data_IF_653124274390
#
_entry.id   IF_653124274390
#
_cell.length_a   1.000
_cell.length_b   1.000
_cell.length_c   1.000
_cell.angle_alpha   90.00
_cell.angle_beta   90.00
_cell.angle_gamma   90.00
#
_symmetry.space_group_name_H-M   'P 1'
#
loop_
_entity.id
_entity.type
_entity.pdbx_description
1 polymer ?
#
# COMPACT_ATOMS: atom_id res chain seq x y z
N UNK A 1 -26.14 27.34 9.86
CA UNK A 1 -25.45 26.06 9.74
C UNK A 1 -26.33 25.02 9.16
N UNK A 2 -25.43 24.53 8.57
CA UNK A 2 -26.35 23.15 7.61
C UNK A 2 -25.82 21.84 8.58
N UNK A 3 -26.38 21.51 9.43
CA UNK A 3 -26.29 20.26 9.93
C UNK A 3 -26.20 19.63 9.10
N UNK A 4 -25.33 18.09 8.47
CA UNK A 4 -25.37 17.37 7.64
C UNK A 4 -25.41 16.17 8.64
N UNK A 5 -26.97 15.85 8.81
CA UNK A 5 -26.67 14.50 9.47
C UNK A 5 -26.57 13.47 7.98
N UNK A 6 -25.57 13.09 7.87
CA UNK A 6 -25.42 11.80 7.18
C UNK A 6 -26.32 11.14 7.09
N UNK A 7 -27.60 11.07 6.11
CA UNK A 7 -28.32 9.90 6.22
C UNK A 7 -27.96 8.67 6.17
N UNK A 8 -28.51 7.89 6.64
CA UNK A 8 -27.91 6.30 7.10
C UNK A 8 -28.16 5.94 5.28
N UNK A 9 -28.86 6.21 4.76
CA UNK A 9 -29.05 5.84 3.37
C UNK A 9 -27.61 5.95 2.39
N UNK A 10 -26.62 7.44 2.88
CA UNK A 10 -25.63 7.78 2.42
C UNK A 10 -24.43 6.42 2.78
N UNK A 11 -24.10 6.34 4.93
CA UNK A 11 -23.69 5.66 4.87
C UNK A 11 -23.83 4.28 4.57
N UNK A 12 -25.03 4.10 4.03
CA UNK A 12 -24.89 2.31 3.56
C UNK A 12 -24.12 2.30 2.15
N UNK A 13 -24.39 3.51 1.07
CA UNK A 13 -24.13 3.40 -0.29
C UNK A 13 -22.18 3.52 -0.06
N UNK A 14 -21.99 4.00 0.96
CA UNK A 14 -20.20 4.34 0.94
C UNK A 14 -19.63 2.98 1.47
N UNK A 15 -20.50 2.12 2.49
CA UNK A 15 -20.18 0.93 3.03
C UNK A 15 -19.71 0.20 1.44
N UNK A 16 -21.46 -0.32 0.84
CA UNK A 16 -21.31 -1.29 -0.11
C UNK A 16 -20.38 -0.78 -1.52
N UNK A 17 -20.07 0.02 -1.29
CA UNK A 17 -18.87 1.08 -2.36
C UNK A 17 -17.49 0.38 -1.95
N UNK A 18 -17.16 0.50 -0.77
CA UNK A 18 -15.66 -0.17 0.08
C UNK A 18 -15.96 -1.75 -0.35
N UNK A 19 -17.01 -2.25 0.64
CA UNK A 19 -17.35 -3.51 -0.04
C UNK A 19 -17.36 -4.30 -1.41
N UNK A 20 -17.66 -3.67 -2.08
CA UNK A 20 -17.54 -4.00 -3.74
C UNK A 20 -15.67 -3.68 -3.83
N UNK A 21 -15.35 -2.71 -3.38
CA UNK A 21 -13.48 -2.91 -3.47
C UNK A 21 -12.97 -3.31 -3.08
N UNK A 22 -12.75 -3.90 -1.91
CA UNK A 22 -12.47 -5.31 -1.52
C UNK A 22 -12.86 -6.77 -2.25
N UNK A 23 -14.00 -6.62 -2.37
CA UNK A 23 -14.21 -7.95 -3.65
C UNK A 23 -13.62 -8.27 -4.71
N UNK A 24 -13.33 -6.66 -5.32
CA UNK A 24 -12.60 -6.48 -6.74
C UNK A 24 -10.85 -6.76 -6.18
N UNK A 25 -10.94 -6.86 -5.20
CA UNK A 25 -9.35 -6.99 -4.61
C UNK A 25 -8.33 -5.80 -5.37
N UNK A 26 -9.13 -4.64 -4.94
CA UNK A 26 -8.18 -3.31 -5.28
C UNK A 26 -6.98 -3.17 -4.54
N UNK A 27 -5.72 -1.98 -4.82
CA UNK A 27 -4.77 -2.07 -4.12
C UNK A 27 -5.00 -1.35 -3.26
N UNK A 28 -4.75 -1.97 -1.96
CA UNK A 28 -4.66 -1.38 -0.78
C UNK A 28 -4.49 0.70 -0.42
N UNK A 29 -3.39 0.92 -1.46
CA UNK A 29 -3.29 2.70 -1.25
C UNK A 29 -4.69 3.01 -2.70
N UNK A 30 -5.04 2.12 -3.05
CA UNK A 30 -5.99 3.25 -3.83
C UNK A 30 -7.00 3.09 -3.29
N UNK A 31 -7.70 2.65 -1.88
CA UNK A 31 -8.73 2.08 -1.17
C UNK A 31 -8.44 3.09 -0.10
N UNK A 32 -6.98 3.32 0.36
CA UNK A 32 -6.72 4.54 1.39
C UNK A 32 -6.94 5.83 0.95
N UNK A 33 -6.71 5.82 0.02
CA UNK A 33 -6.53 7.48 -0.40
C UNK A 33 -8.10 8.00 -1.19
N UNK A 34 -8.85 7.10 -1.69
CA UNK A 34 -10.27 6.96 -1.85
C UNK A 34 -11.60 7.25 -0.56
N UNK A 35 -11.10 6.88 0.32
CA UNK A 35 -11.80 6.61 1.67
C UNK A 35 -11.13 7.88 2.78
N UNK A 36 -9.89 8.17 2.87
CA UNK A 36 -9.32 8.55 4.10
C UNK A 36 -8.30 9.54 3.77
N UNK A 37 -8.02 10.12 2.35
CA UNK A 37 -7.06 11.24 1.94
C UNK A 37 -7.95 12.61 2.49
N UNK A 38 -7.30 13.35 2.79
CA UNK A 38 -8.11 15.00 3.23
C UNK A 38 -9.26 15.37 1.99
N UNK A 39 -8.87 15.07 0.89
CA UNK A 39 -9.53 14.91 -0.35
C UNK A 39 -10.63 14.40 -0.96
N UNK A 40 -10.78 13.24 -0.10
CA UNK A 40 -11.76 11.98 -0.18
C UNK A 40 -13.26 12.50 0.16
N UNK A 41 -14.32 11.91 -0.77
CA UNK A 41 -15.73 12.61 -0.12
C UNK A 41 -15.96 12.67 0.96
N UNK A 42 -15.52 11.34 1.72
CA UNK A 42 -15.40 11.24 3.12
C UNK A 42 -15.14 12.50 3.73
N UNK A 43 -13.75 12.83 3.53
CA UNK A 43 -13.36 13.62 5.04
C UNK A 43 -13.38 14.98 4.73
N UNK A 44 -13.85 15.20 3.38
CA UNK A 44 -13.65 16.47 2.58
C UNK A 44 -14.51 17.82 2.98
N UNK A 45 -14.44 19.42 3.29
CA UNK A 45 -14.88 20.12 4.17
C UNK A 45 -15.74 20.11 5.36
N UNK A 46 -15.53 18.49 6.19
CA UNK A 46 -15.85 18.82 7.46
C UNK A 46 -14.35 19.29 8.36
N UNK A 47 -15.34 20.27 9.15
CA UNK A 47 -14.96 20.30 10.51
C UNK A 47 -14.05 19.60 11.14
N UNK A 48 -13.00 19.90 12.03
CA UNK A 48 -12.45 19.16 13.36
C UNK A 48 -13.32 18.89 14.00
N UNK A 49 -14.40 19.26 14.88
CA UNK A 49 -15.77 18.57 15.71
C UNK A 49 -15.95 17.49 14.85
N UNK A 50 -16.69 17.50 13.83
CA UNK A 50 -17.71 16.63 12.47
C UNK A 50 -16.74 15.51 12.75
N UNK A 51 -15.34 15.54 12.22
CA UNK A 51 -14.12 14.71 12.11
C UNK A 51 -14.02 13.67 13.70
N UNK A 52 -13.74 14.35 14.79
CA UNK A 52 -13.80 13.49 15.48
C UNK A 52 -15.35 12.86 15.86
N UNK A 53 -16.14 13.48 15.63
CA UNK A 53 -17.65 12.68 15.72
C UNK A 53 -17.84 11.40 14.36
N UNK A 54 -17.09 11.73 13.29
CA UNK A 54 -17.11 10.34 12.79
C UNK A 54 -16.29 9.61 12.90
N UNK A 55 -14.99 10.00 13.46
CA UNK A 55 -14.00 8.88 14.06
C UNK A 55 -14.59 7.98 14.56
N UNK A 56 -15.31 8.43 15.76
CA UNK A 56 -16.55 7.79 16.77
C UNK A 56 -17.22 7.00 16.17
N UNK A 57 -17.58 7.07 14.97
CA UNK A 57 -19.12 6.41 14.56
C UNK A 57 -19.02 5.04 13.78
N UNK A 58 -19.52 4.20 13.86
CA UNK A 58 -19.56 2.81 13.15
C UNK A 58 -19.22 3.28 11.76
N UNK A 59 -19.10 3.47 10.86
CA UNK A 59 -18.67 3.89 9.32
C UNK A 59 -17.21 3.96 9.37
N UNK A 60 -17.18 4.73 10.09
CA UNK A 60 -15.65 4.91 9.74
C UNK A 60 -14.99 3.51 10.65
N UNK A 61 -15.16 3.29 11.31
CA UNK A 61 -14.41 1.80 12.18
C UNK A 61 -14.43 1.07 11.18
N UNK A 62 -16.28 0.90 10.57
CA UNK A 62 -16.21 -0.04 9.42
C UNK A 62 -15.38 -0.38 8.38
N UNK A 63 -15.15 0.97 7.71
CA UNK A 63 -14.18 1.13 6.37
C UNK A 63 -12.77 1.13 7.22
N UNK A 64 -12.26 1.09 8.37
CA UNK A 64 -10.98 0.94 9.11
C UNK A 64 -10.81 -0.63 8.99
N UNK A 65 -11.56 -1.21 9.58
CA UNK A 65 -12.03 -2.89 9.34
C UNK A 65 -11.52 -3.46 8.15
N UNK A 66 -12.16 -3.00 6.94
CA UNK A 66 -12.34 -3.43 5.62
C UNK A 66 -10.96 -3.09 4.86
N UNK A 67 -10.39 -1.57 5.25
CA UNK A 67 -9.45 -1.30 4.92
C UNK A 67 -7.80 -2.12 5.49
N UNK A 68 -8.16 -2.86 6.96
CA UNK A 68 -6.78 -3.60 7.20
C UNK A 68 -7.24 -4.85 6.71
N UNK A 69 -8.15 -5.85 6.66
CA UNK A 69 -8.36 -6.88 6.43
C UNK A 69 -7.61 -6.78 4.82
N UNK A 70 -7.83 -5.93 3.74
CA UNK A 70 -7.05 -5.78 2.72
C UNK A 70 -5.96 -5.61 2.79
N UNK A 71 -5.17 -4.89 4.02
CA UNK A 71 -3.93 -4.78 3.86
C UNK A 71 -3.50 -6.11 4.40
N UNK A 72 -4.05 -6.63 5.05
CA UNK A 72 -3.33 -8.27 5.70
C UNK A 72 -3.15 -9.28 4.40
N UNK A 73 -4.24 -8.77 3.83
CA UNK A 73 -4.59 -10.18 2.43
C UNK A 73 -3.85 -9.71 1.51
N UNK A 74 -3.41 -8.41 0.97
CA UNK A 74 -2.10 -7.83 0.24
C UNK A 74 -0.70 -8.12 0.77
N UNK A 75 -1.06 -7.97 2.16
CA UNK A 75 0.41 -8.56 2.67
C UNK A 75 1.22 -7.42 3.02
N UNK A 76 0.78 -5.72 2.96
CA UNK A 76 1.52 -4.69 3.67
C UNK A 76 1.08 -4.38 4.66
N UNK A 77 0.01 -5.23 5.73
CA UNK A 77 0.29 -5.21 7.27
C UNK A 77 0.00 -6.25 7.67
N UNK A 78 0.28 -6.29 8.99
CA UNK A 78 0.87 -7.56 9.72
C UNK A 78 -0.02 -7.61 11.02
N UNK A 79 -1.08 -8.21 12.02
CA UNK A 79 -1.10 -7.97 13.36
C UNK A 79 -0.30 -7.99 14.15
N UNK A 80 -0.13 -7.12 15.32
CA UNK A 80 0.54 -7.14 15.70
C UNK A 80 -0.08 -7.73 17.34
N UNK A 81 0.47 -8.66 17.98
CA UNK A 81 -0.11 -9.78 18.74
C UNK A 81 0.33 -8.82 20.01
N UNK A 82 0.72 -7.97 20.29
CA UNK A 82 0.83 -7.39 21.95
C UNK A 82 -0.30 -6.21 21.45
N UNK A 83 -0.30 -5.68 20.80
CA UNK A 83 -1.48 -4.61 21.20
C UNK A 83 -3.22 -4.80 20.22
N UNK A 84 -3.17 -6.16 19.21
CA UNK A 84 -3.94 -6.29 18.67
C UNK A 84 -4.39 -5.47 17.50
N UNK A 85 -3.44 -4.65 17.13
CA UNK A 85 -3.50 -3.51 16.17
C UNK A 85 -2.80 -4.37 14.59
N UNK A 86 -3.19 -3.83 13.90
CA UNK A 86 -2.71 -3.98 12.41
C UNK A 86 -1.39 -3.13 12.29
N UNK A 87 -0.53 -3.39 11.99
CA UNK A 87 0.70 -2.34 11.76
C UNK A 87 1.52 -2.58 10.26
N UNK A 88 2.05 -1.68 9.80
CA UNK A 88 2.86 -1.71 8.54
C UNK A 88 4.05 -2.93 8.97
N UNK A 89 4.20 -4.19 7.43
CA UNK A 89 4.73 -4.49 7.63
C UNK A 89 6.19 -4.08 7.44
N UNK A 90 7.08 -4.30 8.48
CA UNK A 90 8.47 -4.11 8.70
C UNK A 90 8.99 -4.82 7.31
N UNK A 91 9.76 -4.52 6.17
CA UNK A 91 10.36 -4.72 5.24
C UNK A 91 11.76 -5.07 5.56
N UNK A 92 12.48 -6.35 5.47
CA UNK A 92 13.62 -6.50 5.86
C UNK A 92 14.91 -5.84 5.24
N UNK A 93 14.17 -5.57 4.05
CA UNK A 93 15.14 -5.40 2.79
C UNK A 93 16.03 -6.34 2.04
N UNK A 94 15.81 -7.81 2.84
CA UNK A 94 17.21 -8.86 2.60
C UNK A 94 15.98 -9.93 1.84
N UNK A 95 16.04 -9.93 0.52
CA UNK A 95 15.65 -11.36 -0.22
C UNK A 95 16.56 -12.05 -0.90
N UNK A 96 16.64 -13.52 -0.66
CA UNK A 96 17.26 -14.14 -1.78
C UNK A 96 17.14 -14.35 -3.35
N UNK A 97 17.50 -13.80 -4.12
CA UNK A 97 17.53 -13.75 -6.01
C UNK A 97 18.25 -15.17 -6.39
N UNK A 98 17.86 -15.95 -7.02
CA UNK A 98 18.27 -16.82 -7.87
C UNK A 98 18.74 -15.84 -9.38
N UNK A 99 19.70 -16.25 -9.95
CA UNK A 99 19.78 -15.75 -11.17
C UNK A 99 20.81 -16.40 -11.81
N UNK A 100 20.80 -16.53 -12.87
CA UNK A 100 21.95 -17.56 -13.86
C UNK A 100 23.54 -17.62 -13.93
N UNK A 101 24.46 -18.92 -13.87
CA UNK A 101 25.58 -18.63 -13.33
C UNK A 101 26.04 -17.95 -14.16
N UNK A 102 26.07 -17.35 -15.47
CA UNK A 102 26.99 -16.40 -16.10
C UNK A 102 26.87 -15.29 -15.97
N UNK A 103 25.38 -14.46 -15.29
CA UNK A 103 24.86 -13.66 -14.86
C UNK A 103 25.70 -13.25 -13.86
N UNK A 104 25.67 -14.16 -12.71
CA UNK A 104 26.42 -14.07 -11.27
C UNK A 104 28.22 -13.25 -11.67
N UNK A 105 28.72 -14.11 -12.66
CA UNK A 105 29.74 -14.12 -13.31
C UNK A 105 30.41 -13.00 -13.34
N UNK A 106 29.34 -11.67 -14.21
CA UNK A 106 29.51 -10.84 -14.47
C UNK A 106 29.51 -10.35 -13.99
N UNK A 107 28.73 -10.05 -12.98
CA UNK A 107 28.83 -9.03 -11.67
C UNK A 107 29.62 -8.98 -10.82
N UNK A 108 30.45 -10.58 -10.37
CA UNK A 108 31.37 -10.40 -9.68
C UNK A 108 32.58 -10.10 -10.26
N UNK A 109 32.85 -9.82 -12.06
CA UNK A 109 33.88 -9.07 -12.57
C UNK A 109 34.13 -7.71 -12.65
N UNK A 110 32.72 -7.37 -12.59
CA UNK A 110 32.22 -6.15 -12.65
C UNK A 110 32.40 -5.14 -11.45
N UNK A 111 31.80 -5.46 -10.22
CA UNK A 111 32.17 -5.50 -8.98
C UNK A 111 33.35 -5.09 -8.54
N UNK A 112 34.52 -6.38 -8.83
CA UNK A 112 35.69 -6.41 -8.66
C UNK A 112 36.66 -5.50 -9.74
N UNK A 113 35.94 -4.68 -10.26
CA UNK A 113 37.00 -3.71 -11.48
C UNK A 113 36.51 -2.64 -11.05
N UNK A 114 35.14 -2.08 -10.61
CA UNK A 114 34.73 -0.69 -9.80
C UNK A 114 34.82 -0.79 -8.58
N UNK A 115 35.45 -1.82 -8.04
CA UNK A 115 36.21 -1.53 -6.69
C UNK A 115 34.76 -1.72 -5.86
N UNK A 116 34.03 -1.94 -5.79
CA UNK A 116 33.08 -1.98 -5.24
C UNK A 116 31.98 -3.45 -4.38
N UNK A 117 31.34 -3.43 -3.56
CA UNK A 117 31.08 -5.02 -3.11
C UNK A 117 29.64 -4.99 -4.24
N UNK A 118 30.02 -6.73 -4.23
CA UNK A 118 29.11 -6.93 -5.40
C UNK A 118 27.38 -6.76 -4.88
N UNK A 119 26.93 -6.95 -3.57
CA UNK A 119 25.50 -6.18 -3.18
C UNK A 119 25.32 -4.53 -3.28
N UNK A 120 26.31 -3.74 -3.40
CA UNK A 120 26.37 -2.44 -4.19
C UNK A 120 26.04 -2.25 -5.07
N UNK A 121 26.41 -3.31 -6.12
CA UNK A 121 26.55 -2.70 -7.47
C UNK A 121 25.21 -3.79 -7.60
N UNK A 122 24.42 -4.35 -7.10
CA UNK A 122 23.24 -5.13 -7.62
C UNK A 122 22.59 -4.06 -7.49
N UNK A 123 22.60 -3.29 -6.20
CA UNK A 123 21.94 -2.26 -5.93
C UNK A 123 21.24 -1.16 -6.54
N UNK A 124 22.83 -0.71 -7.15
CA UNK A 124 22.96 0.31 -8.11
C UNK A 124 22.04 -0.06 -9.17
N UNK A 125 22.48 -1.12 -9.68
CA UNK A 125 21.55 -1.98 -10.96
C UNK A 125 20.57 -1.88 -11.06
N UNK A 126 19.88 -2.68 -9.66
CA UNK A 126 18.09 -2.18 -9.45
C UNK A 126 17.88 -1.02 -9.28
N UNK A 127 18.24 0.00 -8.68
CA UNK A 127 17.77 1.14 -8.55
C UNK A 127 17.75 2.30 -10.07
N UNK A 128 18.00 1.65 -11.21
CA UNK A 128 18.32 2.24 -12.11
C UNK A 128 16.41 2.06 -12.63
N UNK A 129 15.68 2.96 -13.49
CA UNK A 129 14.52 2.48 -13.93
C UNK A 129 14.86 1.74 -15.04
N UNK A 130 14.32 0.54 -15.05
CA UNK A 130 14.25 -0.33 -16.76
C UNK A 130 14.28 0.68 -17.83
N UNK A 131 15.36 0.72 -18.29
CA UNK A 131 15.18 1.22 -19.79
C UNK A 131 15.02 0.27 -20.86
N UNK A 132 13.26 0.25 -20.96
CA UNK A 132 13.38 -0.89 -22.50
C UNK A 132 14.00 -2.09 -22.30
N UNK A 133 13.02 -3.05 -21.94
CA UNK A 133 13.69 -4.41 -22.22
C UNK A 133 12.68 -5.03 -23.41
N UNK A 134 12.27 -4.17 -24.73
CA UNK A 134 11.79 -4.33 -25.90
C UNK A 134 12.52 -3.32 -27.04
N UNK A 135 13.61 -3.58 -27.21
CA UNK A 135 14.11 -3.86 -28.35
C UNK A 135 15.59 -4.98 -28.52
N UNK A 136 14.65 -5.76 -28.93
CA UNK A 136 15.47 -6.79 -30.22
C UNK A 136 14.48 -8.00 -29.94
N UNK A 137 13.66 -8.54 -31.26
CA UNK A 137 13.34 -8.95 -31.21
C UNK A 137 12.92 -9.36 -32.74
N UNK A 138 13.17 -9.79 -33.70
CA UNK A 138 12.64 -9.91 -35.11
C UNK A 138 12.27 -8.87 -36.12
#
# INVERSE_FOLDING_TARGET
>A
MRDIEMTNERETEIITEAEEMVEKNVDFRIFHNHFFSQTSSLLKGLSKEQREDLVAGNLYSRLTDLETQLGIEQGFLVMDLETGTAVEKEYSGIFNMRVAKTLHKELVIEAKREGVPLNSLCVLKLSQPLKNCLATSA
#
